data_IF_393299819820
#
_entry.id   IF_393299819820
#
_cell.length_a   1.000
_cell.length_b   1.000
_cell.length_c   1.000
_cell.angle_alpha   90.00
_cell.angle_beta   90.00
_cell.angle_gamma   90.00
#
_symmetry.space_group_name_H-M   'P 1'
#
loop_
_entity.id
_entity.type
_entity.pdbx_description
1 polymer ?
#
# COMPACT_ATOMS: atom_id res chain seq x y z
N UNK A 1 12.78 18.07 11.21
CA UNK A 1 13.81 18.79 10.33
C UNK A 1 13.03 19.13 8.96
N UNK A 2 12.47 18.80 8.19
CA UNK A 2 11.82 19.64 7.06
C UNK A 2 10.83 20.37 7.59
N UNK A 3 10.51 20.93 8.59
CA UNK A 3 9.48 22.18 8.80
C UNK A 3 10.13 23.36 9.41
N UNK A 4 11.41 22.96 10.07
CA UNK A 4 12.63 24.01 10.24
C UNK A 4 12.99 24.49 8.95
N UNK A 5 13.60 23.48 8.39
CA UNK A 5 13.93 23.85 7.19
C UNK A 5 12.93 24.79 6.27
N UNK A 6 12.02 24.71 6.22
CA UNK A 6 10.82 25.12 5.39
C UNK A 6 10.41 26.88 5.95
N UNK A 7 10.51 26.50 7.57
CA UNK A 7 10.00 27.97 7.84
C UNK A 7 11.58 28.96 7.79
N UNK A 8 13.08 28.38 7.81
CA UNK A 8 14.26 29.14 7.27
C UNK A 8 14.36 29.42 6.27
N UNK A 9 13.58 28.61 5.29
CA UNK A 9 13.49 29.11 3.68
C UNK A 9 12.68 30.09 3.25
N UNK A 10 11.36 30.17 3.62
CA UNK A 10 10.35 31.04 3.79
C UNK A 10 11.48 32.55 4.46
N UNK A 11 11.80 32.85 5.69
CA UNK A 11 12.18 33.42 6.02
C UNK A 11 13.43 34.47 5.10
N UNK A 12 14.26 33.78 4.44
CA UNK A 12 14.97 33.70 3.54
C UNK A 12 14.53 34.22 2.53
N UNK A 13 13.23 34.22 1.94
CA UNK A 13 12.50 34.33 0.74
C UNK A 13 11.93 35.63 1.06
N UNK A 14 11.52 36.01 2.31
CA UNK A 14 10.82 37.34 3.10
C UNK A 14 12.34 38.55 3.17
N UNK A 15 13.08 38.09 3.50
CA UNK A 15 14.61 38.43 3.26
C UNK A 15 15.29 39.22 1.96
N UNK A 16 15.21 38.23 1.17
CA UNK A 16 15.75 38.20 -0.07
C UNK A 16 14.64 39.44 -0.82
N UNK A 17 13.82 39.53 -0.65
CA UNK A 17 12.35 40.26 -1.34
C UNK A 17 12.45 41.59 -1.00
N UNK A 18 12.52 41.53 0.32
CA UNK A 18 12.99 42.80 1.12
C UNK A 18 14.31 44.03 0.42
N UNK A 19 15.54 43.10 0.65
CA UNK A 19 16.87 43.94 -0.25
C UNK A 19 16.31 44.19 -1.47
N UNK A 20 15.59 43.06 -2.32
CA UNK A 20 15.65 43.52 -3.86
C UNK A 20 14.27 44.59 -3.75
N UNK A 21 13.54 45.72 -3.31
CA UNK A 21 12.77 46.31 -3.16
C UNK A 21 13.57 47.50 -2.58
N UNK A 22 14.99 47.19 -1.50
CA UNK A 22 15.67 48.49 -1.21
C UNK A 22 16.41 48.88 -2.37
N UNK A 23 16.98 47.43 -2.91
CA UNK A 23 17.91 47.90 -4.33
C UNK A 23 17.03 48.52 -5.18
N UNK A 24 16.19 48.17 -5.48
CA UNK A 24 15.39 49.10 -6.54
C UNK A 24 15.30 50.80 -5.80
N UNK A 25 15.10 50.99 -5.12
CA UNK A 25 14.73 51.90 -4.48
C UNK A 25 16.05 52.97 -4.59
N UNK A 26 16.81 52.33 -4.07
CA UNK A 26 18.33 53.05 -4.39
C UNK A 26 18.76 53.27 -5.57
N UNK A 27 18.50 52.45 -6.26
CA UNK A 27 18.64 52.67 -8.33
C UNK A 27 18.18 53.95 -8.76
N UNK A 28 16.84 54.19 -8.06
CA UNK A 28 16.24 54.94 -8.84
C UNK A 28 16.88 56.52 -8.01
N UNK A 29 17.15 56.70 -6.88
CA UNK A 29 17.72 57.40 -6.08
C UNK A 29 19.36 57.80 -7.02
N UNK A 30 20.24 56.65 -7.48
CA UNK A 30 21.39 56.94 -8.44
C UNK A 30 21.40 57.27 -9.49
N UNK A 31 20.02 57.00 -9.89
CA UNK A 31 19.89 57.95 -11.33
C UNK A 31 19.07 59.09 -11.56
N UNK A 32 18.32 59.28 -10.18
CA UNK A 32 17.95 60.95 -10.06
C UNK A 32 19.23 61.50 -10.02
N UNK A 33 20.00 61.40 -9.11
CA UNK A 33 21.31 62.08 -9.22
C UNK A 33 22.66 62.18 -10.47
N UNK A 34 22.03 60.92 -11.16
CA UNK A 34 23.21 61.47 -12.07
C UNK A 34 22.16 62.28 -13.63
N UNK A 35 21.07 61.99 -13.85
CA UNK A 35 20.25 62.59 -14.81
C UNK A 35 19.64 64.17 -14.20
N UNK A 36 19.54 64.31 -13.39
CA UNK A 36 18.85 65.52 -12.88
C UNK A 36 17.74 65.53 -12.64
N UNK A 37 16.93 64.53 -13.84
CA UNK A 37 15.39 64.54 -13.80
C UNK A 37 14.72 63.13 -12.99
N UNK A 38 13.55 63.44 -13.10
CA UNK A 38 13.09 61.85 -12.68
C UNK A 38 13.00 60.17 -13.58
N UNK A 39 13.65 59.56 -13.21
CA UNK A 39 13.67 58.53 -14.19
C UNK A 39 13.01 57.94 -14.97
N UNK A 40 12.97 57.65 -15.80
CA UNK A 40 11.58 57.00 -16.90
C UNK A 40 11.35 55.70 -16.03
N UNK A 41 10.04 55.32 -15.70
CA UNK A 41 9.47 53.97 -14.82
C UNK A 41 9.60 52.52 -16.07
N UNK A 42 10.24 52.93 -17.23
CA UNK A 42 10.38 51.58 -17.76
C UNK A 42 11.87 50.75 -17.18
N UNK A 43 12.19 49.08 -16.96
CA UNK A 43 12.92 48.53 -16.88
C UNK A 43 14.03 48.98 -15.71
N UNK A 44 13.07 48.55 -14.39
CA UNK A 44 13.90 48.47 -13.10
C UNK A 44 15.00 47.51 -13.03
N UNK A 45 15.04 46.79 -13.19
CA UNK A 45 15.88 45.46 -13.42
C UNK A 45 17.52 45.76 -14.23
N UNK A 46 17.25 46.20 -15.01
CA UNK A 46 18.26 46.37 -16.18
C UNK A 46 18.92 47.78 -15.83
N UNK A 47 18.26 48.30 -14.92
CA UNK A 47 19.02 49.92 -14.77
C UNK A 47 19.45 49.77 -13.30
N UNK A 48 18.75 49.22 -12.23
CA UNK A 48 19.89 48.26 -11.58
C UNK A 48 21.01 48.09 -11.43
N UNK A 49 21.00 46.78 -12.23
CA UNK A 49 22.72 46.49 -12.44
C UNK A 49 23.22 47.46 -13.28
N UNK A 50 22.55 48.04 -14.05
CA UNK A 50 23.55 49.23 -14.85
C UNK A 50 23.86 50.44 -13.66
N UNK A 51 23.19 50.78 -13.24
CA UNK A 51 23.78 51.49 -11.96
C UNK A 51 24.47 51.07 -10.89
N UNK A 52 24.78 49.72 -10.61
CA UNK A 52 25.70 49.22 -9.57
C UNK A 52 27.04 48.60 -10.44
N UNK A 53 27.06 48.25 -11.53
CA UNK A 53 27.92 47.83 -11.79
C UNK A 53 28.89 48.56 -13.15
N UNK A 54 27.93 49.43 -13.83
CA UNK A 54 28.53 50.14 -15.29
C UNK A 54 28.21 51.61 -15.02
N UNK A 55 28.97 52.23 -14.00
CA UNK A 55 29.16 53.89 -14.12
C UNK A 55 29.84 54.33 -15.15
N UNK A 56 29.72 55.23 -15.87
CA UNK A 56 30.15 56.32 -16.82
C UNK A 56 31.19 56.92 -16.23
N UNK A 57 32.40 56.97 -16.92
CA UNK A 57 33.76 57.89 -16.16
C UNK A 57 33.28 59.03 -15.49
N UNK A 58 32.49 59.67 -15.78
CA UNK A 58 31.92 61.32 -15.42
C UNK A 58 30.33 60.81 -13.98
N UNK A 59 30.30 59.90 -13.62
CA UNK A 59 29.60 59.53 -12.57
C UNK A 59 29.20 60.39 -11.64
N UNK A 60 28.12 61.15 -11.76
CA UNK A 60 27.72 61.99 -10.25
C UNK A 60 27.05 61.80 -9.29
N UNK A 61 27.04 60.19 -9.13
CA UNK A 61 25.91 59.68 -8.35
C UNK A 61 27.34 59.74 -6.93
N UNK A 62 26.25 59.63 -6.19
CA UNK A 62 27.19 59.19 -4.85
C UNK A 62 27.81 58.17 -4.50
N UNK A 63 29.16 57.93 -4.53
CA UNK A 63 29.65 56.82 -4.00
C UNK A 63 29.59 55.39 -3.10
N UNK A 64 28.87 56.42 -1.87
CA UNK A 64 27.78 55.47 -0.68
C UNK A 64 26.78 55.33 -1.15
N UNK A 65 25.69 55.71 -2.48
CA UNK A 65 24.77 55.20 -2.42
C UNK A 65 25.10 54.03 -3.38
N UNK A 66 26.23 53.75 -4.12
CA UNK A 66 26.55 52.72 -5.00
C UNK A 66 26.90 51.69 -4.56
N UNK A 67 27.38 52.31 -3.56
CA UNK A 67 27.67 50.49 -2.25
C UNK A 67 26.87 49.99 -1.59
N UNK A 68 26.22 50.98 -1.58
CA UNK A 68 24.94 50.51 -0.96
C UNK A 68 24.04 49.50 -1.28
N UNK A 69 23.87 50.19 -3.08
CA UNK A 69 23.44 49.15 -4.13
C UNK A 69 24.27 47.79 -4.22
N UNK A 70 25.07 47.77 -4.38
CA UNK A 70 25.87 46.71 -4.97
C UNK A 70 25.35 45.43 -3.44
N UNK A 71 25.72 46.06 -2.05
CA UNK A 71 25.37 45.31 -1.06
C UNK A 71 23.82 44.86 -0.95
N UNK A 72 22.78 45.79 -1.24
CA UNK A 72 21.50 44.76 -1.03
C UNK A 72 21.23 43.85 -2.51
N UNK A 73 21.82 44.10 -4.31
CA UNK A 73 22.60 43.21 -5.06
C UNK A 73 22.72 41.92 -4.51
N UNK A 74 24.09 41.85 -3.67
CA UNK A 74 24.63 40.79 -3.24
C UNK A 74 23.71 39.87 -2.25
N UNK A 75 23.24 40.70 -1.44
CA UNK A 75 22.32 40.35 -0.57
C UNK A 75 21.39 39.66 -1.19
N UNK A 76 20.61 39.92 -2.11
CA UNK A 76 19.11 39.49 -2.28
C UNK A 76 19.53 38.39 -3.18
N UNK A 77 20.63 38.14 -4.19
CA UNK A 77 21.35 36.95 -4.71
C UNK A 77 21.50 36.01 -4.62
N UNK A 78 22.34 36.22 -2.78
CA UNK A 78 22.63 35.37 -2.26
C UNK A 78 21.55 34.58 -1.35
N UNK A 79 20.49 35.57 -1.13
CA UNK A 79 19.30 34.74 -0.86
C UNK A 79 18.69 34.02 -1.28
N UNK A 80 18.45 34.26 -3.11
CA UNK A 80 18.11 33.29 -3.66
C UNK A 80 19.33 31.92 -4.78
N UNK A 81 20.08 32.12 -4.02
CA UNK A 81 21.19 31.12 -4.59
C UNK A 81 20.81 29.64 -3.10
N UNK A 82 20.74 30.44 -1.73
CA UNK A 82 20.16 29.61 -0.79
C UNK A 82 19.53 29.09 -0.83
N UNK A 83 18.35 29.50 -1.47
CA UNK A 83 16.76 29.20 -1.51
C UNK A 83 16.73 28.27 -2.87
N UNK A 84 17.18 28.17 -3.72
CA UNK A 84 17.45 27.19 -4.74
C UNK A 84 18.13 25.90 -4.45
N UNK A 85 19.25 25.66 -3.48
CA UNK A 85 20.11 25.20 -3.31
C UNK A 85 18.86 23.96 -1.63
N UNK A 86 17.92 24.75 -1.48
CA UNK A 86 17.22 24.43 -0.33
C UNK A 86 16.31 23.19 -1.23
N UNK A 87 15.65 24.18 -2.12
CA UNK A 87 15.02 23.21 -2.82
C UNK A 87 15.36 22.24 -3.40
N UNK A 88 16.19 21.92 -3.61
CA UNK A 88 16.81 20.48 -4.17
C UNK A 88 17.51 19.97 -3.18
N UNK A 89 17.53 20.39 -1.67
CA UNK A 89 17.70 19.42 -0.61
C UNK A 89 16.53 18.91 -0.15
N UNK A 90 15.31 19.58 0.07
CA UNK A 90 14.19 18.58 0.45
C UNK A 90 13.75 17.57 -0.16
N UNK A 91 13.61 17.24 -1.41
CA UNK A 91 13.49 15.91 -2.14
C UNK A 91 14.66 14.79 -1.19
N UNK A 92 15.96 15.03 -1.23
CA UNK A 92 16.67 14.28 -1.11
C UNK A 92 17.10 14.20 0.56
N UNK A 93 16.31 15.04 1.24
CA UNK A 93 15.97 14.49 2.56
C UNK A 93 15.00 13.55 2.72
N UNK A 94 13.89 13.67 1.91
CA UNK A 94 12.54 13.09 2.13
C UNK A 94 13.06 11.50 1.63
N UNK A 95 14.06 11.30 0.08
CA UNK A 95 14.52 10.27 0.06
C UNK A 95 15.08 9.61 1.11
N UNK A 96 15.75 10.21 1.86
CA UNK A 96 16.87 9.73 2.79
C UNK A 96 16.21 9.20 4.30
N UNK A 97 15.10 9.57 4.52
CA UNK A 97 14.04 9.89 5.65
C UNK A 97 13.33 8.40 5.30
N UNK A 98 13.03 8.34 3.92
CA UNK A 98 12.43 6.94 3.86
C UNK A 98 13.44 6.08 3.61
N UNK A 99 14.47 6.00 3.56
CA UNK A 99 15.41 5.00 3.40
C UNK A 99 15.94 4.37 4.65
N UNK A 100 15.94 5.23 5.66
CA UNK A 100 15.95 5.44 7.17
C UNK A 100 15.15 4.43 7.94
N UNK A 101 13.79 5.14 8.09
CA UNK A 101 12.31 4.33 8.35
C UNK A 101 12.46 2.83 7.61
N UNK A 102 12.71 2.34 6.33
CA UNK A 102 13.20 1.13 6.39
C UNK A 102 14.00 0.20 6.63
N UNK A 103 14.87 0.71 7.15
CA UNK A 103 16.17 0.31 7.30
C UNK A 103 15.98 -0.25 9.09
N UNK A 104 14.68 -0.14 10.06
CA UNK A 104 14.10 -0.97 11.21
C UNK A 104 12.86 -1.64 11.19
N UNK A 105 12.76 -2.77 10.83
CA UNK A 105 11.95 -3.53 10.41
C UNK A 105 10.88 -3.63 11.84
N UNK A 106 9.72 -3.18 11.91
CA UNK A 106 9.24 -3.21 13.40
C UNK A 106 9.08 -4.70 13.74
N UNK A 107 9.00 -4.51 14.94
CA UNK A 107 9.07 -6.09 15.71
C UNK A 107 8.14 -6.79 15.07
N UNK A 108 8.15 -7.96 14.41
CA UNK A 108 6.56 -8.51 14.38
C UNK A 108 5.73 -8.75 15.43
N UNK A 109 4.32 -8.65 15.62
CA UNK A 109 3.62 -8.95 16.27
C UNK A 109 2.89 -10.11 16.01
N UNK A 110 3.22 -10.78 17.12
CA UNK A 110 2.28 -11.88 17.08
C UNK A 110 1.06 -12.25 16.58
N UNK A 111 0.17 -12.89 15.11
CA UNK A 111 -1.26 -12.53 14.75
C UNK A 111 -2.21 -13.73 15.81
N UNK A 112 -1.33 -14.23 15.97
CA UNK A 112 -2.11 -15.62 16.97
C UNK A 112 -3.23 -15.03 17.96
N UNK A 113 -4.71 -16.13 17.91
CA UNK A 113 -5.90 -16.06 18.52
C UNK A 113 -6.49 -14.29 17.83
N UNK A 114 -5.64 -13.90 17.40
CA UNK A 114 -6.31 -12.24 16.69
C UNK A 114 -7.23 -12.71 15.39
N UNK A 115 -8.35 -12.26 15.49
CA UNK A 115 -9.31 -12.64 14.18
C UNK A 115 -9.66 -10.92 13.52
N UNK A 116 -9.60 -10.94 12.39
CA UNK A 116 -9.82 -10.81 11.27
C UNK A 116 -11.18 -10.44 10.86
N UNK A 117 -12.00 -9.48 10.61
CA UNK A 117 -13.60 -9.62 9.85
C UNK A 117 -13.41 -8.63 9.42
N UNK A 118 -13.77 -9.10 7.55
CA UNK A 118 -13.67 -8.56 6.13
C UNK A 118 -15.13 -8.43 5.79
N UNK A 119 -15.11 -7.36 5.00
CA UNK A 119 -16.60 -7.70 3.96
C UNK A 119 -15.78 -8.68 2.36
N UNK A 120 -15.90 -9.18 1.63
CA UNK A 120 -15.47 -9.33 0.58
C UNK A 120 -16.59 -8.78 0.01
N UNK A 121 -16.71 -8.67 -1.62
CA UNK A 121 -17.52 -8.29 -2.29
C UNK A 121 -17.18 -8.01 -3.33
N UNK A 122 -18.15 -7.62 -4.93
CA UNK A 122 -17.37 -6.94 -6.22
C UNK A 122 -17.01 -5.69 -5.49
N UNK A 123 -16.22 -4.71 -6.31
CA UNK A 123 -16.09 -3.27 -6.36
C UNK A 123 -17.53 -2.41 -6.65
N UNK A 124 -18.73 -2.72 -7.06
CA UNK A 124 -19.67 -1.83 -6.20
C UNK A 124 -20.20 -2.37 -5.14
N UNK A 125 -19.89 -2.91 -4.51
CA UNK A 125 -20.16 -3.31 -3.63
C UNK A 125 -21.94 -4.99 -3.24
N UNK A 126 -22.02 -5.10 -4.55
CA UNK A 126 -22.54 -6.37 -4.79
C UNK A 126 -22.03 -7.72 -4.36
N UNK A 127 -22.87 -8.76 -4.23
CA UNK A 127 -22.43 -9.88 -3.68
C UNK A 127 -21.62 -9.72 -2.22
N UNK A 128 -22.23 -8.92 -1.37
CA UNK A 128 -21.36 -9.04 -0.10
C UNK A 128 -21.32 -10.45 0.44
N UNK A 129 -20.10 -11.03 0.90
CA UNK A 129 -19.79 -11.67 2.25
C UNK A 129 -18.82 -11.58 3.32
N UNK A 130 -18.91 -12.16 4.54
CA UNK A 130 -18.41 -11.93 5.22
C UNK A 130 -17.24 -13.17 5.67
N UNK A 131 -15.71 -12.19 5.52
CA UNK A 131 -14.68 -13.06 5.79
C UNK A 131 -13.86 -13.26 7.31
N UNK A 132 -14.23 -14.37 7.99
CA UNK A 132 -13.66 -14.43 9.01
C UNK A 132 -12.12 -14.87 8.99
N UNK A 133 -10.85 -14.05 9.37
CA UNK A 133 -9.54 -14.54 9.27
C UNK A 133 -8.84 -14.92 10.91
N UNK A 134 -8.95 -16.00 11.33
CA UNK A 134 -8.33 -16.63 12.68
C UNK A 134 -7.10 -17.13 12.86
N UNK A 135 -6.08 -16.81 12.59
CA UNK A 135 -4.64 -17.45 13.34
C UNK A 135 -5.15 -18.25 14.35
N UNK A 136 -4.91 -19.59 13.88
CA UNK A 136 -4.71 -20.92 15.30
C UNK A 136 -3.11 -20.47 16.12
N UNK A 137 -1.94 -20.48 15.18
CA UNK A 137 -0.95 -20.33 15.31
C UNK A 137 0.02 -19.62 14.48
N UNK A 138 0.93 -19.44 14.57
CA UNK A 138 2.21 -18.86 13.91
C UNK A 138 2.29 -19.60 12.07
N UNK A 139 1.63 -20.89 11.75
CA UNK A 139 1.91 -21.51 10.91
C UNK A 139 0.43 -22.13 10.45
N UNK A 140 -0.56 -22.16 11.28
CA UNK A 140 -2.18 -22.39 10.60
C UNK A 140 -2.98 -21.55 10.83
N UNK A 141 -4.19 -21.06 10.10
CA UNK A 141 -5.00 -20.35 9.27
C UNK A 141 -6.57 -20.75 9.24
N UNK A 142 -7.60 -20.37 10.22
CA UNK A 142 -8.70 -20.68 9.80
C UNK A 142 -9.57 -19.76 9.27
N UNK A 143 -10.50 -20.12 8.26
CA UNK A 143 -11.20 -19.19 7.31
C UNK A 143 -12.62 -19.16 7.00
N UNK A 144 -13.88 -18.41 7.98
CA UNK A 144 -14.92 -18.89 7.88
C UNK A 144 -15.20 -17.96 6.70
N UNK A 145 -16.21 -18.58 6.03
CA UNK A 145 -16.92 -17.18 4.95
C UNK A 145 -18.57 -17.10 5.01
N UNK A 146 -19.37 -16.47 4.86
CA UNK A 146 -20.44 -16.58 5.14
C UNK A 146 -21.34 -15.40 4.72
N UNK A 147 -22.62 -15.84 3.94
CA UNK A 147 -23.72 -14.20 3.07
C UNK A 147 -24.44 -14.47 3.93
N UNK A 148 -25.20 -14.88 4.38
CA UNK A 148 -26.30 -15.05 5.60
C UNK A 148 -26.36 -16.35 6.21
N UNK A 149 -27.11 -15.80 7.67
CA UNK A 149 -27.28 -16.67 8.61
C UNK A 149 -27.90 -18.12 7.95
N UNK A 150 -27.94 -19.33 8.43
CA UNK A 150 -28.42 -20.53 8.01
C UNK A 150 -28.48 -20.73 6.39
N UNK A 151 -27.12 -20.42 5.95
CA UNK A 151 -26.87 -21.00 4.43
C UNK A 151 -25.45 -21.49 4.62
N UNK A 152 -25.31 -22.15 3.06
CA UNK A 152 -24.22 -22.68 3.01
C UNK A 152 -23.20 -21.55 3.81
N UNK A 153 -21.90 -22.33 4.24
CA UNK A 153 -20.76 -21.41 4.84
C UNK A 153 -19.76 -22.32 4.61
N UNK A 154 -18.65 -21.30 4.36
CA UNK A 154 -17.03 -22.30 3.78
C UNK A 154 -16.34 -22.01 4.87
N UNK A 155 -15.96 -23.31 5.11
CA UNK A 155 -14.77 -23.12 6.11
C UNK A 155 -13.35 -23.73 5.72
N UNK A 156 -12.50 -22.76 5.77
CA UNK A 156 -10.94 -23.18 5.13
C UNK A 156 -9.88 -23.31 6.10
N UNK A 157 -8.92 -24.21 6.26
CA UNK A 157 -8.28 -24.03 6.83
C UNK A 157 -6.62 -24.42 6.23
N UNK A 158 -5.78 -23.88 6.35
CA UNK A 158 -4.44 -23.63 6.13
C UNK A 158 -3.12 -23.93 6.87
N UNK A 159 -2.47 -24.90 6.65
CA UNK A 159 -1.46 -25.00 7.52
C UNK A 159 -0.14 -24.29 6.45
N UNK A 160 1.06 -23.96 6.79
CA UNK A 160 2.35 -22.70 5.98
C UNK A 160 3.65 -23.51 6.40
N UNK A 161 4.61 -23.22 5.86
CA UNK A 161 5.81 -23.34 6.36
C UNK A 161 6.57 -22.20 6.02
N UNK A 162 7.42 -22.30 7.73
CA UNK A 162 7.42 -20.65 8.03
C UNK A 162 9.18 -20.02 7.05
N UNK A 163 9.29 -21.10 6.42
CA UNK A 163 10.72 -20.74 5.65
C UNK A 163 10.85 -20.41 4.51
N UNK A 164 10.02 -20.45 3.84
CA UNK A 164 8.99 -20.36 2.67
C UNK A 164 8.12 -19.84 2.13
N UNK A 165 6.94 -19.54 3.26
CA UNK A 165 5.46 -18.67 3.05
C UNK A 165 4.65 -19.33 2.37
N UNK A 166 4.80 -20.40 2.00
CA UNK A 166 3.78 -21.28 1.18
C UNK A 166 2.98 -22.50 1.95
N UNK A 167 1.97 -22.54 1.48
CA UNK A 167 0.62 -23.59 2.19
C UNK A 167 1.45 -24.79 2.02
N UNK A 168 1.63 -25.36 2.75
CA UNK A 168 1.98 -27.03 2.76
C UNK A 168 0.78 -28.09 2.59
N UNK A 169 -0.34 -27.66 2.96
CA UNK A 169 -1.81 -27.83 2.81
C UNK A 169 -2.72 -26.94 3.22
N UNK A 170 -3.97 -27.03 2.15
CA UNK A 170 -5.07 -26.00 2.68
C UNK A 170 -6.32 -27.29 2.56
N UNK A 171 -7.08 -27.00 3.41
CA UNK A 171 -8.75 -27.86 3.45
C UNK A 171 -10.13 -27.16 3.21
N UNK A 172 -10.18 -26.97 2.01
CA UNK A 172 -12.05 -26.08 1.85
C UNK A 172 -13.04 -27.13 1.86
N UNK A 173 -14.18 -27.10 2.63
CA UNK A 173 -15.01 -27.29 3.63
C UNK A 173 -15.93 -26.34 3.59
N UNK A 174 -17.19 -27.20 4.73
CA UNK A 174 -18.25 -26.54 5.41
C UNK A 174 -18.11 -25.92 6.67
N UNK A 175 -18.47 -25.62 7.16
CA UNK A 175 -19.13 -24.57 8.70
C UNK A 175 -20.09 -25.69 8.92
N UNK A 176 -19.42 -26.62 9.66
CA UNK A 176 -21.21 -28.00 10.62
C UNK A 176 -21.77 -26.99 11.63
N UNK A 177 -23.28 -27.30 12.19
CA UNK A 177 -23.49 -26.63 13.04
C UNK A 177 -22.72 -26.71 14.19
N UNK A 178 -21.84 -27.46 14.71
CA UNK A 178 -21.25 -27.44 15.84
C UNK A 178 -20.01 -26.05 15.71
N UNK A 179 -19.80 -25.62 14.80
CA UNK A 179 -18.73 -24.81 14.73
C UNK A 179 -17.54 -25.11 14.24
N UNK A 180 -18.05 -26.42 13.66
CA UNK A 180 -16.21 -26.95 13.09
C UNK A 180 -16.30 -26.98 11.55
N UNK A 181 -15.36 -27.57 11.37
CA UNK A 181 -14.95 -27.80 9.53
C UNK A 181 -15.60 -29.03 9.37
N UNK A 182 -16.66 -29.67 8.02
CA UNK A 182 -16.97 -30.18 7.56
C UNK A 182 -15.99 -30.74 6.16
N UNK A 183 -14.75 -31.02 6.50
CA UNK A 183 -14.01 -30.95 4.78
C UNK A 183 -14.57 -32.12 3.60
N UNK A 184 -14.16 -31.31 2.41
CA UNK A 184 -14.42 -31.26 1.05
C UNK A 184 -13.59 -31.86 0.32
N UNK A 185 -12.12 -31.05 0.51
CA UNK A 185 -11.47 -30.80 -0.55
C UNK A 185 -9.90 -30.96 -0.08
N UNK A 186 -8.91 -31.41 -0.51
CA UNK A 186 -7.77 -31.37 0.12
C UNK A 186 -6.47 -31.06 -1.08
N UNK A 187 -5.87 -29.65 -1.01
CA UNK A 187 -4.66 -29.68 -1.66
C UNK A 187 -3.33 -29.54 -0.45
N UNK A 188 -2.25 -30.20 -1.43
CA UNK A 188 -1.33 -30.55 -0.50
C UNK A 188 -0.26 -30.25 -1.67
N UNK A 189 0.88 -29.51 -1.09
CA UNK A 189 1.60 -29.44 -1.57
C UNK A 189 3.27 -30.28 -1.17
N UNK A 190 3.83 -30.92 -2.72
CA UNK A 190 4.82 -31.65 -2.46
C UNK A 190 6.25 -30.73 -2.61
N UNK A 191 6.90 -30.19 -1.63
CA UNK A 191 8.08 -29.50 -1.95
C UNK A 191 8.87 -29.71 -3.42
N UNK A 192 9.53 -31.45 -2.83
CA UNK A 192 10.35 -31.80 -3.69
C UNK A 192 10.18 -32.34 -4.90
N UNK A 193 8.68 -32.15 -5.41
CA UNK A 193 8.87 -32.16 -7.03
C UNK A 193 7.75 -30.50 -7.22
N UNK A 194 7.48 -29.75 -6.10
CA UNK A 194 6.82 -28.67 -6.57
C UNK A 194 5.72 -28.85 -7.18
N UNK A 195 4.77 -29.41 -6.75
CA UNK A 195 3.60 -30.12 -7.22
C UNK A 195 2.65 -29.83 -6.18
N UNK A 196 1.32 -29.37 -6.60
CA UNK A 196 0.31 -29.29 -5.73
C UNK A 196 -1.03 -30.61 -6.38
N UNK A 197 -1.32 -31.22 -4.91
CA UNK A 197 -2.01 -32.38 -5.14
C UNK A 197 -3.73 -31.83 -5.06
N UNK A 198 -4.47 -32.06 -5.67
CA UNK A 198 -6.04 -32.06 -5.53
C UNK A 198 -6.60 -33.51 -4.85
N UNK A 199 -7.08 -33.57 -4.19
CA UNK A 199 -7.80 -34.77 -3.43
C UNK A 199 -9.61 -34.15 -3.07
N UNK A 200 -10.34 -35.01 -3.37
CA UNK A 200 -11.72 -34.81 -3.20
C UNK A 200 -12.62 -36.14 -2.04
N UNK A 201 -13.22 -35.88 -1.55
CA UNK A 201 -14.01 -37.00 -0.58
C UNK A 201 -13.22 -37.12 1.05
N UNK A 202 -11.64 -37.53 0.82
CA UNK A 202 -11.12 -38.15 2.06
C UNK A 202 -9.60 -37.71 1.15
N UNK A 203 -8.80 -36.99 2.44
CA UNK A 203 -7.30 -37.10 2.40
C UNK A 203 -6.36 -38.39 1.83
N UNK A 204 -6.96 -39.13 2.14
CA UNK A 204 -6.33 -40.47 1.73
C UNK A 204 -7.16 -41.27 0.64
N UNK A 205 -8.16 -40.71 -0.42
CA UNK A 205 -8.21 -41.16 -1.90
C UNK A 205 -6.78 -40.74 -2.91
N UNK A 206 -6.92 -41.36 -4.09
CA UNK A 206 -5.95 -40.70 -5.18
C UNK A 206 -6.34 -38.93 -5.24
N UNK A 207 -5.30 -38.68 -5.55
CA UNK A 207 -5.64 -37.20 -6.26
C UNK A 207 -5.85 -37.32 -7.73
N UNK A 208 -6.82 -36.18 -7.67
CA UNK A 208 -8.19 -35.98 -8.44
C UNK A 208 -7.64 -34.87 -9.71
N UNK A 209 -6.17 -34.13 -9.15
CA UNK A 209 -5.41 -33.40 -9.92
C UNK A 209 -4.08 -33.36 -8.93
N UNK A 210 -3.15 -33.07 -10.36
CA UNK A 210 -1.68 -32.77 -9.73
C UNK A 210 -1.57 -31.65 -10.93
N UNK A 211 -0.86 -30.59 -10.41
CA UNK A 211 -0.51 -29.19 -10.59
C UNK A 211 0.87 -29.18 -10.87
N UNK A 212 1.94 -28.20 -11.46
CA UNK A 212 2.97 -27.65 -10.91
C UNK A 212 2.57 -25.97 -10.40
N UNK A 213 3.35 -26.32 -9.27
CA UNK A 213 3.08 -25.20 -8.08
C UNK A 213 3.51 -23.75 -8.83
N UNK A 214 2.71 -22.62 -8.58
CA UNK A 214 3.44 -21.75 -8.91
C UNK A 214 4.73 -21.25 -8.91
N UNK A 215 5.09 -19.81 -9.14
CA UNK A 215 6.03 -19.52 -8.72
C UNK A 215 6.67 -18.88 -7.06
N UNK A 216 7.47 -19.57 -5.98
CA UNK A 216 8.00 -19.13 -4.89
C UNK A 216 7.63 -17.97 -4.76
N UNK A 217 7.44 -17.59 -3.55
CA UNK A 217 6.28 -18.01 -2.56
C UNK A 217 5.00 -17.87 -3.16
N UNK A 218 4.02 -18.79 -3.19
CA UNK A 218 2.54 -18.97 -4.05
C UNK A 218 1.33 -18.55 -2.43
N UNK A 219 0.60 -18.00 -3.55
CA UNK A 219 -0.64 -17.92 -2.46
C UNK A 219 -1.85 -18.36 -3.04
N UNK A 220 -2.86 -18.60 -2.30
CA UNK A 220 -4.24 -19.31 -2.60
C UNK A 220 -5.12 -17.92 -2.74
N UNK A 221 -5.51 -17.22 -4.16
CA UNK A 221 -5.94 -16.69 -4.52
C UNK A 221 -7.72 -16.51 -3.42
N UNK A 222 -8.18 -17.14 -3.71
CA UNK A 222 -9.50 -17.50 -2.87
C UNK A 222 -9.46 -18.10 -2.09
N UNK A 223 -8.30 -17.97 -1.12
CA UNK A 223 -7.89 -18.16 0.55
C UNK A 223 -8.56 -16.42 0.95
N UNK A 224 -8.63 -15.54 0.08
CA UNK A 224 -8.78 -14.10 0.05
C UNK A 224 -7.65 -13.04 0.92
N UNK A 225 -6.51 -13.98 0.52
CA UNK A 225 -5.33 -13.19 1.28
C UNK A 225 -5.49 -13.46 2.85
N UNK A 226 -5.92 -14.58 3.22
CA UNK A 226 -5.91 -14.26 4.39
C UNK A 226 -4.29 -14.89 5.21
N UNK A 227 -3.67 -15.91 4.39
CA UNK A 227 -1.93 -16.03 4.31
C UNK A 227 -1.15 -14.39 5.23
N UNK A 228 -1.50 -13.30 4.02
CA UNK A 228 -0.84 -12.22 5.00
C UNK A 228 -1.17 -11.90 6.03
N UNK A 229 -2.46 -12.16 7.13
CA UNK A 229 -2.46 -12.06 8.23
C UNK A 229 -1.42 -12.99 9.27
N UNK A 230 -0.25 -13.79 8.30
CA UNK A 230 1.03 -14.26 9.11
C UNK A 230 2.29 -13.68 8.70
N UNK A 231 2.44 -13.65 6.90
CA UNK A 231 3.58 -13.11 5.89
C UNK A 231 3.51 -12.19 5.37
N UNK A 232 2.59 -11.14 5.83
CA UNK A 232 2.11 -9.60 4.94
C UNK A 232 3.46 -9.17 5.07
N UNK A 233 3.81 -8.44 3.78
CA UNK A 233 4.55 -7.20 4.28
C UNK A 233 4.51 -6.04 5.31
N UNK A 234 5.91 -6.70 6.48
CA UNK A 234 5.70 -4.71 7.40
C UNK A 234 6.66 -3.95 6.69
N UNK A 235 7.48 -4.33 5.95
CA UNK A 235 8.61 -3.67 5.12
C UNK A 235 7.87 -3.17 4.18
N UNK A 236 8.46 -1.68 3.67
CA UNK A 236 8.08 -0.84 2.57
C UNK A 236 8.87 -1.93 1.22
N UNK A 237 8.43 -2.24 0.48
CA UNK A 237 9.42 -2.69 -0.66
C UNK A 237 8.27 -3.69 -2.08
N UNK A 238 8.94 -4.15 -2.84
CA UNK A 238 8.22 -4.60 -3.94
C UNK A 238 8.64 -6.05 -3.90
N UNK A 239 7.79 -7.15 -3.66
CA UNK A 239 7.92 -8.51 -3.69
C UNK A 239 7.06 -9.26 -4.92
N UNK A 240 7.41 -9.96 -5.59
CA UNK A 240 6.88 -11.07 -6.61
C UNK A 240 6.29 -12.68 -5.39
N UNK A 241 5.26 -13.18 -6.11
CA UNK A 241 4.79 -14.22 -5.53
C UNK A 241 4.09 -14.58 -6.66
N UNK A 242 3.42 -16.13 -6.86
CA UNK A 242 2.73 -17.11 -7.81
C UNK A 242 1.27 -17.05 -6.92
N UNK A 243 0.52 -17.18 -8.12
CA UNK A 243 -0.71 -17.53 -7.96
C UNK A 243 -1.50 -18.99 -8.09
N UNK A 244 -1.96 -19.54 -7.32
CA UNK A 244 -2.89 -20.15 -7.92
C UNK A 244 -4.44 -19.82 -7.32
N UNK A 245 -5.56 -20.91 -7.50
CA UNK A 245 -6.72 -20.43 -7.38
C UNK A 245 -7.61 -21.60 -7.82
N UNK A 246 -8.44 -21.41 -6.60
CA UNK A 246 -9.48 -22.66 -6.84
C UNK A 246 -10.84 -22.32 -7.66
N UNK A 247 -11.41 -23.36 -8.68
CA UNK A 247 -12.36 -22.34 -8.97
C UNK A 247 -13.37 -23.33 -9.66
N UNK A 248 -14.58 -23.81 -8.89
CA UNK A 248 -15.19 -25.25 -8.70
C UNK A 248 -16.72 -24.31 -9.62
N UNK A 249 -16.62 -24.38 -10.86
CA UNK A 249 -17.38 -23.83 -12.07
C UNK A 249 -18.02 -25.11 -12.32
N UNK A 250 -17.61 -26.56 -12.08
CA UNK A 250 -18.11 -27.37 -12.69
C UNK A 250 -17.33 -27.96 -13.63
N UNK A 251 -16.36 -27.13 -14.19
CA UNK A 251 -15.23 -26.98 -15.47
C UNK A 251 -14.19 -27.63 -14.70
N UNK A 252 -14.02 -29.10 -15.48
CA UNK A 252 -11.97 -29.09 -14.93
C UNK A 252 -10.96 -28.28 -15.80
N UNK A 253 -9.76 -28.02 -15.13
CA UNK A 253 -9.47 -28.35 -13.78
C UNK A 253 -9.94 -27.08 -12.85
N UNK A 254 -10.24 -27.96 -11.39
CA UNK A 254 -10.76 -27.27 -10.49
C UNK A 254 -9.48 -26.05 -10.10
N UNK A 255 -8.39 -26.45 -10.00
CA UNK A 255 -7.36 -25.63 -9.44
C UNK A 255 -7.03 -25.05 -11.04
N UNK A 256 -6.90 -23.89 -10.65
CA UNK A 256 -6.31 -22.77 -11.99
C UNK A 256 -4.88 -22.16 -11.35
N UNK A 257 -3.83 -22.00 -12.27
CA UNK A 257 -2.66 -21.26 -12.27
C UNK A 257 -2.48 -20.52 -13.05
N UNK A 258 -2.92 -18.50 -13.05
CA UNK A 258 -2.68 -17.81 -13.07
C UNK A 258 -1.54 -17.52 -13.65
N UNK A 259 -0.29 -17.84 -12.80
CA UNK A 259 1.31 -17.28 -13.05
C UNK A 259 1.89 -16.51 -11.85
N UNK A 260 2.60 -15.75 -11.99
CA UNK A 260 3.18 -15.19 -11.50
C UNK A 260 2.36 -13.38 -11.24
N UNK A 261 2.28 -12.93 -9.91
CA UNK A 261 2.25 -11.55 -10.07
C UNK A 261 3.76 -10.72 -8.93
N UNK A 262 3.43 -9.64 -9.15
CA UNK A 262 4.01 -8.80 -8.55
C UNK A 262 3.39 -7.59 -7.38
N UNK A 263 3.43 -7.28 -6.10
CA UNK A 263 3.01 -6.41 -5.71
C UNK A 263 3.91 -5.24 -5.76
N UNK A 264 3.92 -4.30 -6.64
CA UNK A 264 4.71 -2.68 -6.37
C UNK A 264 4.36 -2.18 -5.42
N UNK A 265 5.26 -1.51 -4.68
CA UNK A 265 4.96 -0.67 -3.15
C UNK A 265 5.07 0.75 -3.93
N UNK A 266 3.98 1.51 -3.40
CA UNK A 266 3.68 2.69 -3.82
C UNK A 266 4.22 4.09 -3.10
N UNK A 267 3.99 3.75 -1.27
CA UNK A 267 3.81 4.39 -0.35
C UNK A 267 3.60 3.80 0.65
N UNK A 268 3.73 4.69 1.92
CA UNK A 268 3.43 4.07 3.17
C UNK A 268 2.33 5.51 3.38
N UNK A 269 1.37 5.19 4.42
CA UNK A 269 0.52 6.67 3.97
C UNK A 269 0.51 6.41 6.04
N UNK A 270 -0.63 7.47 6.78
CA UNK A 270 -1.09 7.34 8.10
C UNK A 270 0.23 7.22 9.05
N UNK A 271 1.29 8.19 8.67
CA UNK A 271 2.50 8.04 9.38
C UNK A 271 3.21 7.01 9.39
N UNK A 272 3.04 6.27 8.53
CA UNK A 272 3.56 5.01 7.99
C UNK A 272 3.04 3.77 8.85
N UNK A 273 1.88 4.14 9.18
CA UNK A 273 1.47 2.28 9.74
C UNK A 273 0.60 1.56 8.54
N UNK A 274 0.46 2.30 7.53
CA UNK A 274 -0.12 1.45 6.22
C UNK A 274 0.91 1.29 5.11
N UNK A 275 0.69 0.63 4.34
CA UNK A 275 1.27 0.51 3.00
C UNK A 275 0.62 0.23 2.10
N UNK A 276 0.98 0.84 0.63
CA UNK A 276 0.16 0.98 -0.05
C UNK A 276 0.98 0.15 -1.72
N UNK A 277 0.10 -0.93 -2.25
CA UNK A 277 0.84 -1.56 -3.34
C UNK A 277 -0.43 -1.12 -4.39
N UNK A 278 0.86 -1.65 -5.57
CA UNK A 278 0.01 -2.14 -6.74
C UNK A 278 -0.26 -3.31 -7.07
N UNK A 279 -0.82 -4.27 -7.25
CA UNK A 279 -0.92 -5.35 -7.48
C UNK A 279 -1.00 -5.73 -8.75
N UNK A 280 -0.20 -6.36 -9.66
CA UNK A 280 -0.32 -6.96 -11.46
C UNK A 280 0.69 -8.26 -11.71
N UNK A 281 1.12 -8.22 -13.00
CA UNK A 281 1.36 -9.04 -13.86
C UNK A 281 0.82 -10.30 -14.41
N UNK A 282 1.59 -11.31 -14.73
CA UNK A 282 0.70 -12.55 -15.47
C UNK A 282 -0.85 -13.01 -15.19
N UNK A 283 -0.39 -13.12 -13.68
CA UNK A 283 -1.58 -13.85 -12.70
C UNK A 283 -2.98 -12.50 -12.85
N UNK A 284 -2.79 -11.68 -13.30
CA UNK A 284 -3.76 -10.16 -13.34
C UNK A 284 -3.90 -9.67 -14.82
N UNK A 285 -3.63 -10.29 -15.49
CA UNK A 285 -3.46 -10.08 -17.24
C UNK A 285 -4.59 -11.08 -17.62
N UNK A 286 -5.64 -10.32 -18.47
CA UNK A 286 -7.05 -11.14 -18.98
C UNK A 286 -5.79 -10.78 -20.66
N UNK A 287 -6.53 -11.40 -21.39
CA UNK A 287 -5.44 -11.78 -22.53
C UNK A 287 -6.49 -11.06 -23.91
N UNK A 288 -8.08 -10.88 -23.38
CA UNK A 288 -9.19 -9.88 -23.87
C UNK A 288 -9.11 -8.31 -23.60
N UNK A 289 -9.06 -8.36 -21.57
CA UNK A 289 -9.36 -6.82 -21.08
C UNK A 289 -8.17 -6.51 -20.69
N UNK A 290 -7.24 -6.90 -20.57
CA UNK A 290 -5.62 -6.34 -19.99
C UNK A 290 -5.26 -6.71 -18.85
N UNK A 291 -4.59 -5.40 -17.92
CA UNK A 291 -4.52 -5.34 -16.72
C UNK A 291 -5.92 -5.77 -16.12
N UNK A 292 -6.46 -6.91 -14.94
CA UNK A 292 -6.97 -6.76 -14.07
C UNK A 292 -6.45 -6.59 -12.58
N UNK A 293 -5.49 -6.67 -12.91
CA UNK A 293 -4.84 -6.19 -10.92
C UNK A 293 -5.50 -4.68 -10.60
N UNK A 294 -4.55 -4.44 -9.81
CA UNK A 294 -5.35 -3.31 -8.64
C UNK A 294 -4.32 -2.48 -7.43
N UNK A 295 -5.12 -2.27 -6.28
CA UNK A 295 -4.34 -1.44 -5.46
C UNK A 295 -4.70 -2.77 -3.89
N UNK A 296 -3.91 -2.92 -3.19
CA UNK A 296 -3.74 -3.52 -1.96
C UNK A 296 -3.13 -2.29 -0.53
N UNK A 297 -3.63 -2.51 0.58
CA UNK A 297 -3.52 -1.62 1.59
C UNK A 297 -3.38 -2.65 2.41
N UNK A 298 -2.13 -2.68 3.44
CA UNK A 298 -1.23 -3.67 4.24
C UNK A 298 -0.85 -2.42 5.58
N UNK A 299 -2.18 -3.21 6.50
CA UNK A 299 -0.77 -2.56 7.89
C UNK A 299 0.13 -2.91 8.36
N UNK A 300 1.37 -1.72 8.30
CA UNK A 300 2.65 -2.02 8.73
C UNK A 300 3.27 -2.69 9.50
N UNK A 301 2.14 -2.72 10.33
CA UNK A 301 3.00 -3.76 12.10
C UNK A 301 2.74 -5.16 12.13
N UNK A 302 1.23 -5.49 11.14
CA UNK A 302 1.11 -6.54 11.36
C UNK A 302 1.03 -7.28 10.24
N UNK A 303 1.41 -6.82 9.06
CA UNK A 303 1.61 -7.40 7.14
C UNK A 303 -0.26 -7.78 6.83
N UNK A 304 -1.25 -7.97 7.88
CA UNK A 304 -2.65 -7.91 7.70
C UNK A 304 -3.53 -6.52 6.59
N UNK A 305 -4.23 -7.38 5.54
CA UNK A 305 -4.88 -6.75 4.65
C UNK A 305 -6.01 -5.74 5.41
N UNK A 306 -5.57 -4.46 5.05
CA UNK A 306 -6.79 -3.68 5.25
C UNK A 306 -7.56 -3.62 4.29
N UNK A 307 -7.44 -2.96 2.96
CA UNK A 307 -8.17 -3.14 1.38
C UNK A 307 -7.40 -3.44 0.36
N UNK A 308 -8.17 -4.26 -0.41
CA UNK A 308 -7.67 -4.85 -1.76
C UNK A 308 -8.72 -4.88 -2.45
N UNK A 309 -8.54 -4.12 -4.08
CA UNK A 309 -9.29 -3.88 -4.72
C UNK A 309 -8.65 -4.38 -6.27
N UNK A 310 -9.19 -5.35 -6.68
CA UNK A 310 -8.66 -5.96 -7.86
C UNK A 310 -9.75 -5.78 -9.05
N UNK A 311 -9.39 -5.79 -10.37
CA UNK A 311 -10.33 -6.21 -11.15
C UNK A 311 -10.45 -7.73 -11.59
N UNK A 312 -9.38 -8.64 -11.25
CA UNK A 312 -9.61 -10.39 -11.43
C UNK A 312 -10.77 -10.60 -10.27
N UNK A 313 -11.70 -11.66 -10.43
CA UNK A 313 -12.51 -12.39 -9.55
C UNK A 313 -11.47 -13.07 -8.82
N UNK A 314 -11.37 -13.42 -7.57
CA UNK A 314 -11.25 -14.71 -6.90
C UNK A 314 -11.89 -15.69 -6.78
N UNK A 315 -13.28 -15.30 -6.78
CA UNK A 315 -14.45 -16.84 -6.84
C UNK A 315 -15.12 -16.54 -8.01
N UNK A 316 -15.60 -17.97 -8.63
CA UNK A 316 -17.02 -17.96 -9.56
C UNK A 316 -17.97 -17.11 -8.98
N UNK A 317 -19.17 -16.58 -9.75
CA UNK A 317 -20.13 -15.45 -9.68
C UNK A 317 -19.35 -14.17 -9.19
N UNK A 318 -18.05 -13.80 -9.02
CA UNK A 318 -18.19 -12.45 -8.84
C UNK A 318 -17.43 -11.84 -10.43
N UNK A 319 -17.34 -10.27 -10.55
CA UNK A 319 -17.25 -9.84 -11.72
C UNK A 319 -15.33 -9.13 -11.75
N UNK A 320 -15.25 -8.89 -10.40
CA UNK A 320 -14.24 -8.66 -9.73
C UNK A 320 -13.90 -8.68 -8.35
N UNK A 321 -13.07 -8.30 -7.51
CA UNK A 321 -12.53 -8.44 -6.01
C UNK A 321 -12.76 -6.96 -5.49
N UNK A 322 -13.40 -6.88 -4.23
CA UNK A 322 -13.12 -6.38 -3.20
C UNK A 322 -12.65 -7.12 -2.29
N UNK A 323 -11.97 -6.28 -0.66
CA UNK A 323 -11.62 -7.00 0.61
C UNK A 323 -11.81 -5.67 1.29
N UNK A 324 -12.80 -5.65 2.47
CA UNK A 324 -12.13 -4.93 3.27
C UNK A 324 -12.34 -4.66 4.65
N UNK A 325 -11.74 -4.35 5.46
CA UNK A 325 -11.46 -4.93 6.70
C UNK A 325 -12.48 -4.27 7.67
N UNK A 326 -13.45 -4.89 8.11
CA UNK A 326 -14.00 -4.41 9.15
C UNK A 326 -13.40 -3.71 10.63
N UNK A 327 -13.02 -4.82 11.69
CA UNK A 327 -12.41 -4.89 12.32
C UNK A 327 -11.15 -6.34 12.54
N UNK A 328 -10.10 -5.79 13.30
CA UNK A 328 -8.92 -6.47 13.69
C UNK A 328 -8.70 -6.62 15.13
N UNK A 329 -9.45 -7.71 15.65
CA UNK A 329 -9.89 -7.64 17.28
C UNK A 329 -8.55 -8.98 17.66
N UNK A 330 -7.58 -8.47 18.41
CA UNK A 330 -6.34 -9.23 19.24
C UNK A 330 -6.82 -10.53 20.01
N UNK A 331 -6.02 -11.10 20.02
CA UNK A 331 -6.17 -11.97 21.12
C UNK A 331 -6.03 -11.38 22.43
N UNK A 332 -6.88 -11.45 23.83
CA UNK A 332 -7.95 -13.15 23.78
C UNK A 332 -9.14 -12.59 23.18
N UNK A 333 -10.06 -11.57 23.08
CA UNK A 333 -11.14 -11.42 22.88
C UNK A 333 -10.93 -12.29 21.19
N UNK A 334 -10.12 -11.95 20.41
CA UNK A 334 -10.01 -12.16 18.77
C UNK A 334 -10.81 -13.60 19.00
N UNK A 335 -10.54 -14.63 20.09
CA UNK A 335 -10.73 -16.02 20.21
C UNK A 335 -12.04 -16.03 20.46
N UNK A 336 -12.82 -15.18 21.24
CA UNK A 336 -14.29 -14.60 21.55
C UNK A 336 -15.31 -14.75 20.31
N UNK A 337 -14.21 -13.13 19.37
CA UNK A 337 -14.90 -13.23 18.37
C UNK A 337 -15.45 -14.44 17.19
N UNK A 338 -13.96 -15.05 16.98
CA UNK A 338 -14.00 -16.02 16.28
C UNK A 338 -15.22 -17.45 16.52
N UNK A 339 -15.66 -17.27 17.82
CA UNK A 339 -15.97 -18.49 18.18
C UNK A 339 -17.53 -18.01 18.00
N UNK A 340 -18.27 -16.64 18.15
CA UNK A 340 -19.13 -16.25 18.06
C UNK A 340 -19.54 -15.81 17.27
N UNK A 341 -19.07 -15.57 15.57
CA UNK A 341 -19.41 -15.54 14.43
C UNK A 341 -19.93 -17.10 14.02
N UNK A 342 -18.99 -18.75 14.40
CA UNK A 342 -19.30 -19.24 13.96
C UNK A 342 -20.28 -20.21 14.18
N UNK A 343 -20.80 -19.57 15.30
CA UNK A 343 -21.83 -20.48 16.51
C UNK A 343 -23.94 -19.74 16.63
N UNK A 344 -23.09 -18.23 16.17
CA UNK A 344 -24.39 -17.59 15.42
C UNK A 344 -24.52 -17.68 14.28
N UNK A 345 -23.99 -18.29 12.94
CA UNK A 345 -24.05 -18.35 11.70
C UNK A 345 -25.62 -19.38 11.98
N UNK A 346 -25.69 -20.53 13.07
CA UNK A 346 -26.19 -21.69 12.85
C UNK A 346 -27.43 -21.54 14.37
N UNK A 347 -27.17 -20.48 15.16
CA UNK A 347 -27.91 -20.24 16.10
C UNK A 347 -29.70 -20.18 16.31
N UNK A 348 -29.71 -19.97 15.72
CA UNK A 348 -31.74 -19.52 14.83
C UNK A 348 -32.06 -20.53 13.46
N UNK A 349 -31.31 -21.17 13.41
CA UNK A 349 -31.86 -21.85 11.91
C UNK A 349 -32.92 -23.16 12.44
N UNK A 350 -33.45 -24.00 11.47
CA UNK A 350 -33.91 -24.82 11.29
C UNK A 350 -33.33 -26.14 11.99
N UNK A 351 -33.52 -27.17 12.31
CA UNK A 351 -33.15 -28.58 12.44
C UNK A 351 -32.72 -29.16 11.19
N UNK A 352 -31.92 -29.92 10.59
CA UNK A 352 -31.19 -30.78 9.96
C UNK A 352 -32.36 -31.48 9.64
N UNK A 353 -33.42 -31.76 8.67
CA UNK A 353 -34.43 -32.64 8.43
C UNK A 353 -36.33 -32.50 8.72
N UNK A 354 -36.18 -31.20 8.65
CA UNK A 354 -37.90 -30.72 8.51
C UNK A 354 -38.13 -30.53 7.18
N UNK A 355 -37.33 -30.37 6.15
CA UNK A 355 -37.88 -30.25 4.64
C UNK A 355 -38.50 -31.68 4.34
N UNK A 356 -39.42 -31.62 4.36
CA UNK A 356 -40.46 -32.93 3.23
C UNK A 356 -40.53 -32.23 2.09
#
# INVERSE_FOLDING_TARGET
MAVALLVTLGLLAVAGLVMWILAIRISYRVEQQRAGSAPQRGLAMTNMFRSAFWAPVDDKADPKLRRQLQTYIYAALGCMIVMAAGSFALPLLAVQEKAQAAKTPPTPIDPTGTTLTYIRSNQDGTLPEFVYVHPISKTEIHVAKMTAPCTDAAYVTGVFDLATHEATQLVGGRLNRVGGQTPQVWLTFLPETRKLEIRTGDLKSKPVELHDAPTAPWHMYDFDLAELALFGPRTPGDFNFGVAMAWPDGTAPMLRIPGAATAKFLYSSEKATRNHYRIGGPAFTDPLIGDRGGEMVTDALTGHVIEARFGRPNHTGYANFQLKLIAATPAPEGEAVWRKALSDHWANCPAEGKDN
#
